data_IF_539425871719
#
_entry.id   IF_539425871719
#
_cell.length_a   1.000
_cell.length_b   1.000
_cell.length_c   1.000
_cell.angle_alpha   90.00
_cell.angle_beta   90.00
_cell.angle_gamma   90.00
#
_symmetry.space_group_name_H-M   'P 1'
#
loop_
_entity.id
_entity.type
_entity.pdbx_description
1 polymer ?
#
# COMPACT_ATOMS: atom_id res chain seq x y z
N UNK A 1 -9.30 -16.99 -23.44
CA UNK A 1 -8.75 -15.55 -23.06
C UNK A 1 -9.08 -14.59 -22.28
N UNK A 2 -8.93 -13.64 -22.47
CA UNK A 2 -9.45 -12.26 -20.93
C UNK A 2 -10.59 -11.92 -22.28
N UNK A 3 -11.01 -11.89 -23.36
CA UNK A 3 -12.16 -11.61 -23.94
C UNK A 3 -13.58 -12.65 -23.41
N UNK A 4 -13.66 -13.98 -23.28
CA UNK A 4 -14.39 -14.77 -22.40
C UNK A 4 -14.83 -14.02 -20.96
N UNK A 5 -13.68 -13.07 -20.08
CA UNK A 5 -13.72 -12.79 -18.78
C UNK A 5 -14.29 -11.41 -19.02
N UNK A 6 -14.01 -10.25 -19.86
CA UNK A 6 -13.98 -9.29 -19.75
C UNK A 6 -15.58 -8.71 -20.78
N UNK A 7 -15.41 -9.57 -21.69
CA UNK A 7 -16.42 -9.56 -22.98
C UNK A 7 -17.86 -10.78 -23.34
N UNK A 8 -17.45 -11.74 -22.82
CA UNK A 8 -17.98 -12.89 -23.13
C UNK A 8 -19.50 -13.59 -21.58
N UNK A 9 -19.53 -15.00 -21.81
CA UNK A 9 -20.34 -14.95 -20.44
C UNK A 9 -19.89 -15.14 -19.23
N UNK A 10 -18.54 -15.33 -19.16
CA UNK A 10 -17.97 -14.57 -17.43
C UNK A 10 -18.16 -13.19 -17.40
N UNK A 11 -18.37 -12.57 -18.02
CA UNK A 11 -18.73 -10.86 -17.49
C UNK A 11 -20.51 -10.64 -17.57
N UNK A 12 -21.29 -11.48 -18.08
CA UNK A 12 -22.68 -11.68 -17.61
C UNK A 12 -22.87 -12.46 -16.72
N UNK A 13 -22.46 -13.83 -16.37
CA UNK A 13 -22.41 -14.37 -14.98
C UNK A 13 -22.19 -13.44 -13.70
N UNK A 14 -21.13 -12.50 -14.05
CA UNK A 14 -20.51 -11.71 -12.87
C UNK A 14 -21.71 -10.29 -12.34
N UNK A 15 -22.01 -9.38 -13.73
CA UNK A 15 -23.13 -8.35 -13.76
C UNK A 15 -24.13 -9.05 -13.10
N UNK A 16 -24.75 -10.40 -13.79
CA UNK A 16 -26.08 -10.91 -13.20
C UNK A 16 -25.77 -11.37 -11.60
N UNK A 17 -24.41 -11.86 -11.10
CA UNK A 17 -24.36 -11.95 -9.50
C UNK A 17 -24.48 -11.06 -8.49
N UNK A 18 -23.88 -9.87 -9.61
CA UNK A 18 -23.93 -8.94 -8.65
C UNK A 18 -25.19 -7.88 -8.25
N UNK A 19 -25.86 -7.90 -10.07
CA UNK A 19 -27.30 -7.07 -9.80
C UNK A 19 -28.29 -7.77 -9.21
N UNK A 20 -28.17 -9.17 -9.23
CA UNK A 20 -29.34 -10.29 -8.40
C UNK A 20 -29.41 -10.52 -6.97
N UNK A 21 -28.74 -9.88 -6.63
CA UNK A 21 -28.38 -10.20 -5.12
C UNK A 21 -29.44 -9.68 -4.29
N UNK A 22 -30.05 -10.89 -3.81
CA UNK A 22 -31.20 -10.36 -3.13
C UNK A 22 -31.29 -9.83 -1.60
N UNK A 23 -29.94 -9.33 -1.12
CA UNK A 23 -29.61 -8.45 0.09
C UNK A 23 -29.00 -7.18 0.12
N UNK A 24 -28.20 -6.97 -1.33
CA UNK A 24 -27.55 -6.20 -1.08
C UNK A 24 -27.02 -5.99 -3.03
N UNK A 25 -28.23 -6.00 -3.35
CA UNK A 25 -27.46 -5.92 -5.06
C UNK A 25 -26.62 -4.66 -5.73
N UNK A 26 -25.54 -5.08 -6.33
CA UNK A 26 -24.86 -3.91 -6.88
C UNK A 26 -25.04 -3.22 -7.87
N UNK A 27 -24.31 -2.10 -8.74
CA UNK A 27 -24.12 -1.42 -9.83
C UNK A 27 -23.80 -1.80 -10.63
N UNK A 28 -22.65 -2.62 -10.69
CA UNK A 28 -21.62 -3.50 -12.42
C UNK A 28 -22.38 -3.46 -12.82
N UNK A 29 -22.02 -3.05 -13.97
CA UNK A 29 -22.33 -3.11 -15.23
C UNK A 29 -21.42 -3.94 -16.46
N UNK A 30 -21.96 -4.17 -17.73
CA UNK A 30 -20.82 -4.61 -19.07
C UNK A 30 -19.96 -3.72 -19.32
N UNK A 31 -20.34 -2.83 -19.12
CA UNK A 31 -19.29 -1.59 -19.56
C UNK A 31 -17.96 -0.93 -18.68
N UNK A 32 -18.58 -1.28 -17.25
CA UNK A 32 -17.79 -1.33 -16.51
C UNK A 32 -16.41 -2.55 -16.62
N UNK A 33 -17.03 -3.61 -16.74
CA UNK A 33 -15.52 -4.70 -17.21
C UNK A 33 -15.42 -4.98 -18.62
N UNK A 34 -16.30 -4.17 -19.85
CA UNK A 34 -15.13 -3.72 -21.10
C UNK A 34 -14.29 -3.00 -21.05
N UNK A 35 -15.00 -1.44 -20.27
CA UNK A 35 -13.93 -0.51 -19.94
C UNK A 35 -12.51 -0.75 -19.01
N UNK A 36 -12.51 -2.04 -18.31
CA UNK A 36 -11.65 -2.34 -17.46
C UNK A 36 -9.51 -2.16 -18.46
N UNK A 37 -8.85 -1.78 -17.45
CA UNK A 37 -7.48 -1.79 -18.28
C UNK A 37 -6.37 -2.07 -17.02
N UNK A 38 -5.80 -2.83 -17.06
CA UNK A 38 -4.71 -2.98 -16.35
C UNK A 38 -3.61 -1.41 -16.44
N UNK A 39 -3.04 -0.83 -15.52
CA UNK A 39 -2.55 0.48 -15.45
C UNK A 39 -0.90 -0.39 -15.45
N UNK A 40 0.31 0.00 -16.46
CA UNK A 40 1.69 0.00 -15.81
C UNK A 40 1.67 0.88 -15.24
N UNK A 41 2.68 0.99 -14.38
CA UNK A 41 3.16 2.69 -13.48
C UNK A 41 4.66 1.92 -12.79
N UNK A 42 5.54 3.00 -12.99
CA UNK A 42 6.77 2.75 -12.53
C UNK A 42 6.38 2.84 -11.24
N UNK A 43 7.64 1.64 -10.92
CA UNK A 43 8.26 1.45 -9.83
C UNK A 43 9.13 2.40 -8.27
N UNK A 44 8.38 3.07 -7.63
CA UNK A 44 8.93 3.85 -6.76
C UNK A 44 10.37 3.41 -6.01
N UNK A 45 11.07 3.51 -5.71
CA UNK A 45 12.57 3.77 -4.84
C UNK A 45 12.56 4.34 -3.71
N UNK A 46 13.31 3.69 -2.42
CA UNK A 46 13.89 4.53 -1.62
C UNK A 46 15.19 3.93 -1.35
N UNK A 47 15.83 4.70 -0.82
CA UNK A 47 16.91 4.67 -0.19
C UNK A 47 16.52 4.06 1.30
N UNK A 48 17.21 2.68 1.86
CA UNK A 48 17.84 2.35 2.75
C UNK A 48 19.31 2.04 3.02
N UNK A 49 20.16 2.47 3.79
CA UNK A 49 21.81 1.74 4.02
C UNK A 49 22.21 2.01 2.89
N UNK A 50 22.84 1.11 2.42
CA UNK A 50 23.45 0.95 0.88
C UNK A 50 22.58 0.16 -0.20
N UNK A 51 21.10 0.10 0.48
CA UNK A 51 20.29 -1.05 -0.71
C UNK A 51 19.47 0.25 -1.25
N UNK A 52 18.81 0.04 -2.59
CA UNK A 52 17.48 0.55 -3.03
C UNK A 52 16.11 -0.03 -3.04
N UNK A 53 15.01 0.06 -2.46
CA UNK A 53 14.02 -0.38 -1.75
C UNK A 53 13.03 -0.21 -2.36
N UNK A 54 12.64 -0.87 -3.80
CA UNK A 54 11.55 -0.36 -4.86
C UNK A 54 10.41 -1.41 -4.49
N UNK A 55 9.21 -0.53 -4.91
CA UNK A 55 7.90 -1.04 -4.69
C UNK A 55 6.71 -0.19 -5.87
N UNK A 56 5.37 -1.23 -5.29
CA UNK A 56 4.39 -0.17 -6.37
C UNK A 56 3.98 1.15 -5.97
N UNK A 57 3.58 2.17 -6.52
CA UNK A 57 3.20 3.81 -6.26
C UNK A 57 2.24 3.64 -6.30
N UNK A 58 1.16 4.65 -5.80
CA UNK A 58 -0.49 4.67 -5.78
C UNK A 58 -1.05 3.71 -7.39
N UNK A 59 -2.21 3.67 -6.58
CA UNK A 59 -3.17 3.98 -5.71
C UNK A 59 -2.69 2.93 -4.45
N UNK A 60 -1.51 2.08 -4.81
CA UNK A 60 -0.83 1.50 -3.44
C UNK A 60 -0.28 2.12 -2.86
N UNK A 61 -0.02 2.54 -1.40
CA UNK A 61 0.59 3.25 -0.49
C UNK A 61 1.50 2.12 -0.06
N UNK A 62 1.68 1.04 -0.37
CA UNK A 62 3.00 0.03 -0.24
C UNK A 62 4.69 0.54 -0.13
N UNK A 63 4.90 1.42 -1.17
CA UNK A 63 6.30 1.83 -1.51
C UNK A 63 6.53 3.04 -0.81
N UNK A 64 5.70 3.94 -0.49
CA UNK A 64 5.32 5.07 -0.01
C UNK A 64 5.75 5.40 1.20
N UNK A 65 4.67 3.96 2.01
CA UNK A 65 4.57 3.56 3.40
C UNK A 65 5.83 3.03 3.90
N UNK A 66 6.25 2.04 2.82
CA UNK A 66 7.45 1.43 3.54
C UNK A 66 8.75 2.08 3.44
N UNK A 67 9.00 2.87 2.19
CA UNK A 67 9.79 3.58 1.78
C UNK A 67 9.87 4.84 2.97
N UNK A 68 8.80 5.56 3.34
CA UNK A 68 9.11 6.52 4.61
C UNK A 68 9.44 6.22 5.98
N UNK A 69 9.45 4.75 6.31
CA UNK A 69 9.41 3.90 7.43
C UNK A 69 10.90 3.75 8.02
N UNK A 70 11.59 3.15 6.63
CA UNK A 70 13.63 2.48 6.21
C UNK A 70 13.68 4.18 6.03
N UNK A 71 13.39 4.96 5.32
CA UNK A 71 14.24 6.41 5.38
C UNK A 71 14.13 7.12 6.64
N UNK A 72 12.93 7.22 7.52
CA UNK A 72 13.11 8.07 8.59
C UNK A 72 14.23 6.77 9.63
N UNK A 73 13.45 5.89 9.76
CA UNK A 73 14.74 5.05 10.28
C UNK A 73 16.12 4.86 9.93
N UNK A 74 16.33 4.78 8.48
CA UNK A 74 17.65 5.43 8.16
C UNK A 74 18.62 6.75 8.56
N UNK A 75 17.92 7.75 9.54
CA UNK A 75 18.74 8.82 9.58
C UNK A 75 19.30 8.58 11.10
N UNK A 76 18.64 7.45 11.81
CA UNK A 76 19.31 6.91 13.00
C UNK A 76 20.35 5.35 13.11
N UNK A 77 21.22 5.55 13.62
CA UNK A 77 22.55 4.03 13.29
C UNK A 77 21.76 3.29 14.22
N UNK A 78 22.28 2.01 13.29
CA UNK A 78 21.59 0.72 13.46
C UNK A 78 21.31 0.15 14.92
N UNK A 79 20.57 0.23 14.89
CA UNK A 79 19.23 -0.61 16.13
C UNK A 79 19.84 -1.71 16.31
N UNK A 80 19.48 -2.29 17.71
CA UNK A 80 19.21 -3.84 18.05
C UNK A 80 17.88 -4.53 17.88
N UNK A 81 18.35 -5.76 17.56
CA UNK A 81 16.99 -6.62 17.40
C UNK A 81 16.27 -6.41 19.36
N UNK A 82 15.39 -6.72 19.57
CA UNK A 82 14.48 -6.56 20.68
C UNK A 82 14.65 -5.63 21.42
N UNK A 83 15.50 -4.34 21.02
CA UNK A 83 15.56 -2.91 22.07
C UNK A 83 14.44 -2.34 21.59
N UNK A 84 13.98 -2.05 23.11
CA UNK A 84 12.66 -1.19 23.45
C UNK A 84 12.76 0.24 22.83
N UNK A 85 13.67 0.86 22.92
CA UNK A 85 14.05 1.94 22.14
C UNK A 85 13.88 1.58 20.56
N UNK A 86 14.55 1.04 20.22
CA UNK A 86 14.59 0.25 18.42
C UNK A 86 12.89 0.46 18.04
N UNK A 87 12.87 -0.59 18.56
CA UNK A 87 10.95 -1.13 18.41
C UNK A 87 10.23 -0.23 18.33
N UNK A 88 10.58 1.30 19.17
CA UNK A 88 9.43 2.54 19.59
C UNK A 88 9.69 3.46 18.19
N UNK A 89 11.15 3.43 18.26
CA UNK A 89 11.45 4.20 17.26
C UNK A 89 11.00 3.74 15.44
N UNK A 90 10.84 2.85 15.32
CA UNK A 90 10.29 1.68 13.99
C UNK A 90 8.70 2.29 14.42
N UNK A 91 7.87 2.26 15.35
CA UNK A 91 6.65 1.83 15.80
C UNK A 91 5.97 3.85 15.57
N UNK A 92 6.73 4.71 15.86
CA UNK A 92 6.41 5.84 15.60
C UNK A 92 7.12 6.27 14.69
N UNK A 93 7.95 5.55 13.61
CA UNK A 93 8.28 6.36 12.29
C UNK A 93 6.49 5.69 11.01
N UNK A 94 5.90 4.79 11.77
CA UNK A 94 4.88 4.09 11.20
C UNK A 94 4.05 4.84 11.15
N UNK A 95 3.59 5.20 12.29
CA UNK A 95 2.77 6.29 12.50
C UNK A 95 3.13 7.19 12.12
N UNK A 96 3.96 7.87 11.44
CA UNK A 96 3.89 9.38 11.20
C UNK A 96 3.68 8.66 9.57
N UNK A 97 4.25 7.59 8.87
CA UNK A 97 3.88 7.08 7.57
C UNK A 97 2.58 7.12 6.97
N UNK A 98 1.82 6.52 8.40
CA UNK A 98 0.32 6.08 8.69
C UNK A 98 -0.40 7.49 8.20
N UNK A 99 -0.21 8.62 8.97
CA UNK A 99 -0.77 10.05 8.76
C UNK A 99 -0.49 10.49 7.32
N UNK A 100 0.55 10.65 7.07
CA UNK A 100 1.19 10.99 5.59
C UNK A 100 0.13 10.40 4.29
N UNK A 101 0.06 8.98 4.88
CA UNK A 101 -0.50 7.35 3.71
C UNK A 101 -2.24 8.21 4.24
N UNK A 102 -2.49 8.44 5.01
CA UNK A 102 -4.26 8.96 5.59
C UNK A 102 -4.60 10.37 4.86
N UNK A 103 -3.57 11.41 4.74
CA UNK A 103 -4.06 12.41 4.03
C UNK A 103 -4.23 12.75 2.50
N UNK A 104 -3.19 11.82 2.24
CA UNK A 104 -1.94 12.13 0.62
C UNK A 104 -2.71 11.10 -0.48
N UNK A 105 -2.40 9.64 0.04
CA UNK A 105 -2.84 8.94 -1.47
C UNK A 105 -3.97 7.99 -1.00
N UNK A 106 -3.84 8.30 -2.67
CA UNK A 106 -5.24 7.47 -3.47
C UNK A 106 -4.86 7.53 -4.84
N UNK A 107 -6.08 7.41 -5.44
CA UNK A 107 -5.73 6.86 -6.91
C UNK A 107 -4.73 8.53 -7.88
N UNK A 108 -3.53 8.05 -8.31
CA UNK A 108 -3.24 9.43 -9.02
C UNK A 108 -3.53 9.76 -10.74
N UNK A 109 -4.29 8.76 -11.00
CA UNK A 109 -5.22 9.05 -11.76
C UNK A 109 -6.64 9.85 -11.66
N UNK A 110 -7.29 10.28 -10.07
CA UNK A 110 -7.87 10.82 -10.09
C UNK A 110 -7.44 12.36 -9.06
N UNK A 111 -6.37 11.70 -8.05
CA UNK A 111 -6.18 13.34 -7.46
C UNK A 111 -4.70 13.46 -7.56
N UNK A 112 -4.11 14.28 -7.35
CA UNK A 112 -2.81 14.50 -7.03
C UNK A 112 -1.76 13.97 -6.03
N UNK A 113 -0.90 13.34 -6.27
CA UNK A 113 -0.20 12.20 -5.19
C UNK A 113 0.91 12.84 -5.20
N UNK A 114 1.76 13.44 -3.87
CA UNK A 114 2.62 13.72 -4.24
C UNK A 114 4.10 12.47 -3.72
N UNK A 115 3.72 11.44 -4.58
CA UNK A 115 4.73 10.57 -4.33
C UNK A 115 6.00 10.37 -3.97
N UNK A 116 6.39 10.89 -5.03
CA UNK A 116 8.33 11.24 -4.69
C UNK A 116 8.61 12.13 -3.70
N UNK A 117 8.02 13.26 -3.50
CA UNK A 117 8.32 14.27 -2.20
C UNK A 117 7.99 13.44 -0.93
N UNK A 118 7.24 12.62 -0.88
CA UNK A 118 6.75 11.98 0.51
C UNK A 118 7.82 10.65 0.42
N UNK A 119 8.53 10.71 0.17
CA UNK A 119 9.99 9.42 0.05
C UNK A 119 11.35 10.21 -0.47
N UNK A 120 11.30 11.61 -0.48
CA UNK A 120 12.79 12.25 -0.62
C UNK A 120 13.02 12.38 0.50
N UNK A 121 14.87 12.73 0.33
CA UNK A 121 15.33 12.72 1.77
C UNK A 121 15.00 13.65 2.56
N UNK A 122 15.11 14.65 1.85
CA UNK A 122 14.69 15.91 2.67
C UNK A 122 13.55 16.04 3.73
N UNK A 123 12.48 15.32 2.35
CA UNK A 123 11.14 15.28 3.89
C UNK A 123 11.23 14.12 4.71
N UNK A 124 11.98 12.79 4.41
CA UNK A 124 12.27 12.16 5.39
C UNK A 124 12.91 12.42 6.45
N UNK A 125 13.75 13.60 6.42
CA UNK A 125 15.02 14.26 7.28
C UNK A 125 14.21 14.78 8.54
N UNK A 126 13.04 15.59 7.67
CA UNK A 126 12.34 16.93 8.73
C UNK A 126 11.34 15.60 9.46
N UNK A 127 10.32 15.08 8.93
CA UNK A 127 9.40 14.03 9.90
C UNK A 127 10.60 12.91 10.37
N UNK A 128 11.68 12.64 10.51
CA UNK A 128 12.81 11.73 11.53
C UNK A 128 12.80 12.83 12.41
N UNK A 129 13.31 13.78 12.25
CA UNK A 129 13.47 15.21 13.31
C UNK A 129 12.28 14.54 14.80
N UNK A 130 10.58 14.56 14.06
CA UNK A 130 9.91 13.85 15.35
C UNK A 130 9.94 13.42 16.20
N UNK A 131 11.39 11.99 15.96
CA UNK A 131 11.16 10.73 16.16
C UNK A 131 12.42 11.04 17.61
N UNK A 132 11.63 10.29 19.14
CA UNK A 132 12.18 10.78 20.04
C UNK A 132 12.65 9.17 20.91
N UNK A 133 13.76 8.85 20.89
CA UNK A 133 14.22 7.61 21.42
C UNK A 133 13.84 7.46 22.74
N UNK A 134 13.54 8.20 23.49
CA UNK A 134 13.19 8.25 25.01
C UNK A 134 11.43 8.04 25.41
N UNK A 135 10.54 8.68 24.49
CA UNK A 135 9.26 8.64 24.56
C UNK A 135 8.98 8.12 23.00
N UNK A 136 7.71 7.79 23.01
CA UNK A 136 6.85 7.42 21.75
C UNK A 136 5.70 9.31 21.75
N UNK A 137 5.34 9.68 20.43
CA UNK A 137 5.07 10.48 19.62
C UNK A 137 3.82 10.51 20.60
N UNK A 138 3.19 11.66 21.63
CA UNK A 138 1.78 11.41 22.22
C UNK A 138 0.57 11.33 20.35
N UNK A 139 1.18 13.06 19.99
CA UNK A 139 0.10 12.84 18.80
C UNK A 139 0.87 12.91 17.29
N UNK A 140 0.15 12.51 16.30
CA UNK A 140 0.40 11.68 14.85
C UNK A 140 0.13 12.66 14.23
N UNK A 141 0.39 13.58 13.84
CA UNK A 141 -0.08 14.55 12.21
C UNK A 141 0.42 13.90 10.75
N UNK A 142 -0.33 14.20 9.51
CA UNK A 142 0.57 14.20 8.33
C UNK A 142 1.24 15.58 8.54
N UNK A 143 2.43 15.19 7.48
CA UNK A 143 3.73 16.15 7.22
C UNK A 143 3.33 17.07 5.98
N UNK A 144 3.81 18.06 5.83
CA UNK A 144 3.68 19.34 4.61
C UNK A 144 4.34 18.59 3.47
N UNK A 145 4.45 18.00 2.57
CA UNK A 145 5.60 17.87 1.53
C UNK A 145 5.13 19.06 0.39
N UNK A 146 6.18 19.85 0.05
CA UNK A 146 6.28 21.19 -0.55
C UNK A 146 4.99 20.99 -1.63
N UNK A 147 5.14 19.76 -2.81
CA UNK A 147 3.52 19.98 -3.61
C UNK A 147 2.53 20.15 -2.99
N UNK A 148 2.46 19.68 -1.82
CA UNK A 148 0.94 19.49 -1.32
C UNK A 148 0.42 20.70 -0.73
N UNK A 149 1.16 22.09 -0.97
CA UNK A 149 0.23 23.01 -0.75
C UNK A 149 -0.59 23.94 -0.94
N UNK A 150 -0.84 22.68 -2.37
CA UNK A 150 -2.15 23.39 -2.94
C UNK A 150 -3.18 22.31 -3.23
N UNK A 151 -3.12 21.43 -2.27
CA UNK A 151 -4.13 20.69 -1.98
C UNK A 151 -4.88 20.25 -0.38
N UNK A 152 -5.55 20.81 0.13
CA UNK A 152 -6.31 20.65 1.50
C UNK A 152 -7.11 19.31 1.30
N UNK A 153 -6.72 18.01 1.27
CA UNK A 153 -7.32 16.90 2.02
C UNK A 153 -7.17 16.92 3.32
N UNK A 154 -8.72 15.90 4.12
CA UNK A 154 -9.00 15.59 4.89
C UNK A 154 -7.83 14.33 5.64
N UNK A 155 -7.70 14.27 6.36
CA UNK A 155 -7.17 12.69 6.83
C UNK A 155 -8.66 11.92 6.42
N UNK A 156 -7.72 10.82 6.76
CA UNK A 156 -8.54 9.55 6.38
C UNK A 156 -7.87 8.70 7.44
N UNK A 157 -9.06 7.99 8.46
CA UNK A 157 -8.94 6.90 9.51
C UNK A 157 -8.65 5.53 8.84
N UNK A 158 -9.65 5.15 7.32
CA UNK A 158 -10.20 3.91 7.45
C UNK A 158 -8.70 3.19 7.77
N UNK A 159 -9.46 1.30 8.21
CA UNK A 159 -8.46 0.43 8.31
C UNK A 159 -8.75 -0.73 7.65
N UNK A 160 -7.92 -1.34 6.90
CA UNK A 160 -7.91 -2.40 5.94
C UNK A 160 -8.06 -4.11 6.70
N UNK A 161 -9.12 -4.70 6.16
CA UNK A 161 -8.95 -5.91 6.94
C UNK A 161 -8.20 -7.01 6.48
N UNK A 162 -7.58 -8.10 7.07
CA UNK A 162 -6.11 -8.54 6.90
C UNK A 162 -6.58 -9.66 5.66
N UNK A 163 -6.39 -9.66 4.79
CA UNK A 163 -6.73 -10.64 3.99
C UNK A 163 -6.05 -10.46 2.29
N UNK A 164 -5.05 -11.28 1.99
CA UNK A 164 -4.26 -11.13 1.16
C UNK A 164 -3.38 -11.89 0.96
N UNK A 165 -2.90 -12.44 -0.43
CA UNK A 165 -1.81 -13.91 -0.38
C UNK A 165 -0.64 -12.48 -1.24
N UNK A 166 0.35 -13.30 -1.03
CA UNK A 166 1.85 -12.42 -1.25
C UNK A 166 2.73 -13.77 -1.86
N UNK A 167 3.38 -14.08 -3.03
CA UNK A 167 4.12 -14.73 -3.75
C UNK A 167 5.68 -13.98 -4.32
N UNK A 168 6.57 -14.69 -4.18
CA UNK A 168 8.19 -14.04 -4.44
C UNK A 168 8.70 -15.14 -4.94
N UNK A 169 9.25 -14.77 -6.19
CA UNK A 169 10.01 -15.71 -7.79
C UNK A 169 10.91 -14.83 -7.71
N UNK A 170 12.19 -15.94 -7.79
CA UNK A 170 13.38 -15.58 -9.01
C UNK A 170 14.16 -16.88 -9.74
N UNK A 171 14.06 -16.67 -10.48
CA UNK A 171 14.21 -17.48 -11.44
C UNK A 171 15.82 -17.92 -11.82
N UNK A 172 16.25 -19.01 -12.27
CA UNK A 172 17.60 -19.21 -12.76
C UNK A 172 18.14 -18.15 -13.21
N UNK A 173 17.33 -17.37 -14.35
CA UNK A 173 18.44 -16.14 -14.82
C UNK A 173 18.36 -15.07 -13.97
N UNK A 174 17.95 -15.15 -12.88
CA UNK A 174 17.82 -13.78 -12.29
C UNK A 174 16.99 -12.98 -12.18
N UNK A 175 15.71 -13.50 -12.77
CA UNK A 175 14.32 -12.38 -12.82
C UNK A 175 13.96 -13.14 -11.66
N UNK A 176 13.19 -11.82 -10.71
CA UNK A 176 12.56 -11.55 -9.80
C UNK A 176 11.27 -11.02 -9.53
N UNK A 177 10.58 -11.59 -9.66
CA UNK A 177 8.89 -11.17 -8.94
C UNK A 177 8.41 -10.89 -7.25
N UNK A 178 7.37 -10.29 -7.67
CA UNK A 178 7.19 -9.59 -6.34
C UNK A 178 5.65 -9.56 -6.64
N UNK A 179 4.62 -10.39 -6.30
CA UNK A 179 3.05 -10.31 -6.70
C UNK A 179 2.12 -10.03 -4.90
N UNK A 180 1.89 -9.12 -5.09
CA UNK A 180 1.15 -9.24 -4.09
C UNK A 180 -0.65 -9.13 -4.72
N UNK A 181 -1.41 -10.45 -4.51
CA UNK A 181 -2.98 -10.42 -4.70
C UNK A 181 -4.02 -10.51 -3.75
N UNK A 182 -5.30 -9.91 -3.60
CA UNK A 182 -6.28 -10.06 -2.78
C UNK A 182 -7.40 -9.48 -3.64
N UNK A 183 -8.63 -10.36 -2.73
CA UNK A 183 -9.90 -10.13 -2.85
C UNK A 183 -10.68 -9.30 -1.65
N UNK A 184 -9.79 -9.05 -0.80
CA UNK A 184 -10.27 -8.15 0.47
C UNK A 184 -10.34 -8.51 1.43
N UNK A 185 -11.57 -8.94 1.90
CA UNK A 185 -11.93 -9.73 2.92
C UNK A 185 -11.43 -11.38 2.33
N UNK A 186 -11.36 -12.14 3.45
CA UNK A 186 -11.08 -14.01 3.36
C UNK A 186 -12.64 -14.42 2.21
N UNK A 187 -13.02 -13.91 2.23
CA UNK A 187 -14.25 -14.50 1.26
C UNK A 187 -14.84 -13.71 0.38
N UNK A 188 -14.02 -12.50 -0.08
CA UNK A 188 -14.51 -11.32 -0.42
C UNK A 188 -15.96 -10.85 -0.39
N UNK A 189 -16.58 -10.11 -1.43
CA UNK A 189 -18.03 -10.36 -1.07
C UNK A 189 -18.99 -10.86 -0.52
N UNK A 190 -18.33 -12.05 -0.69
CA UNK A 190 -19.20 -13.86 -0.83
C UNK A 190 -20.62 -13.74 -1.39
N UNK A 191 -20.05 -13.21 -2.54
CA UNK A 191 -20.47 -13.79 -3.83
C UNK A 191 -19.70 -14.81 -4.91
N UNK A 192 -20.12 -15.74 -5.11
CA UNK A 192 -19.41 -16.54 -6.13
C UNK A 192 -20.12 -16.68 -7.41
N UNK A 193 -19.33 -17.08 -8.63
CA UNK A 193 -20.13 -16.98 -10.28
C UNK A 193 -18.44 -18.08 -10.43
N UNK A 194 -18.88 -18.84 -11.57
CA UNK A 194 -17.90 -20.12 -12.60
C UNK A 194 -16.98 -20.59 -11.54
N UNK A 195 -17.28 -20.39 -10.46
CA UNK A 195 -16.08 -21.41 -9.14
C UNK A 195 -15.11 -20.03 -8.52
N UNK A 196 -15.01 -19.00 -8.67
CA UNK A 196 -14.36 -18.30 -7.77
C UNK A 196 -15.52 -17.13 -6.98
N UNK A 197 -14.87 -16.70 -6.02
CA UNK A 197 -15.54 -15.58 -5.14
C UNK A 197 -15.39 -14.12 -5.65
N UNK A 198 -16.00 -13.63 -5.95
CA UNK A 198 -15.78 -11.87 -6.57
C UNK A 198 -15.35 -11.23 -5.06
N UNK A 199 -14.60 -10.48 -5.25
CA UNK A 199 -13.87 -9.48 -4.50
C UNK A 199 -14.70 -8.34 -3.81
N UNK A 200 -14.52 -7.63 -2.69
CA UNK A 200 -15.36 -6.38 -2.14
C UNK A 200 -14.21 -5.15 -2.36
N UNK A 201 -13.35 -5.15 -2.61
CA UNK A 201 -12.16 -4.22 -2.92
C UNK A 201 -12.76 -2.51 -2.92
N UNK A 202 -13.89 -2.17 -2.93
CA UNK A 202 -14.55 -1.40 -2.99
C UNK A 202 -14.80 -0.76 -0.89
N UNK A 203 -14.95 -1.49 -0.56
CA UNK A 203 -14.39 -1.34 1.13
C UNK A 203 -13.13 -0.54 1.49
N UNK A 204 -11.51 -0.53 0.57
CA UNK A 204 -10.77 0.14 1.15
C UNK A 204 -11.21 1.55 0.47
N UNK A 205 -12.22 2.10 -0.09
CA UNK A 205 -12.46 3.70 0.24
C UNK A 205 -12.58 4.24 1.42
N UNK A 206 -12.52 5.35 1.80
CA UNK A 206 -13.12 5.93 2.91
C UNK A 206 -14.70 6.08 2.50
N UNK A 207 -15.63 5.35 4.15
CA UNK A 207 -16.70 5.85 3.72
C UNK A 207 -17.17 7.25 3.74
N UNK A 208 -16.42 8.41 4.11
CA UNK A 208 -16.52 9.10 4.45
C UNK A 208 -16.07 10.00 2.72
N UNK A 209 -16.80 11.00 2.42
CA UNK A 209 -16.66 12.14 1.21
C UNK A 209 -15.51 13.20 1.73
N UNK A 210 -15.92 13.45 3.24
CA UNK A 210 -15.34 14.32 3.40
C UNK A 210 -15.40 14.77 5.01
N UNK A 211 -14.58 15.50 5.42
CA UNK A 211 -14.87 15.95 6.84
C UNK A 211 -14.40 17.41 6.86
N UNK A 212 -15.37 18.18 7.73
CA UNK A 212 -15.64 19.52 8.18
C UNK A 212 -15.54 20.38 6.37
N UNK A 213 -15.87 20.03 5.68
CA UNK A 213 -16.07 20.03 4.21
C UNK A 213 -15.20 20.21 3.53
N UNK A 214 -13.99 19.59 4.25
CA UNK A 214 -12.87 19.25 3.21
C UNK A 214 -12.66 17.72 2.83
N UNK A 215 -12.84 17.70 1.39
CA UNK A 215 -12.73 17.04 0.56
C UNK A 215 -11.57 15.77 0.75
N UNK A 216 -11.51 13.93 1.27
CA UNK A 216 -11.05 13.19 1.67
C UNK A 216 -10.67 12.85 0.28
N UNK A 217 -9.19 12.55 0.08
CA UNK A 217 -8.38 12.09 -1.18
C UNK A 217 -8.87 10.58 -1.87
N UNK A 218 -8.96 9.64 -0.94
CA UNK A 218 -9.20 7.71 -0.80
C UNK A 218 -10.84 7.69 -0.65
N UNK A 219 -11.76 9.21 -1.19
CA UNK A 219 -12.64 9.09 -1.27
C UNK A 219 -13.87 8.12 -2.40
N UNK A 220 -15.04 7.62 -2.02
CA UNK A 220 -14.96 6.67 -3.88
C UNK A 220 -15.77 8.13 -4.79
N UNK A 221 -15.48 7.78 -5.87
CA UNK A 221 -15.41 8.07 -7.15
C UNK A 221 -15.45 7.17 -8.32
N UNK A 222 -16.58 7.74 -9.24
CA UNK A 222 -16.45 6.43 -10.34
C UNK A 222 -15.52 6.35 -11.22
N UNK A 223 -15.33 5.21 -11.48
CA UNK A 223 -14.02 4.58 -12.62
C UNK A 223 -12.57 4.70 -11.53
N UNK A 224 -12.34 5.32 -10.16
CA UNK A 224 -11.39 5.69 -9.53
C UNK A 224 -11.00 4.27 -8.73
N UNK A 225 -9.51 3.97 -8.76
CA UNK A 225 -9.44 2.70 -7.76
C UNK A 225 -9.30 3.14 -6.43
N UNK A 226 -10.02 2.12 -5.16
CA UNK A 226 -9.44 2.35 -4.16
C UNK A 226 -8.17 1.90 -3.54
N UNK A 227 -7.52 3.03 -2.67
CA UNK A 227 -6.66 2.99 -1.94
C UNK A 227 -6.25 1.39 -1.60
N UNK A 228 -4.54 0.86 -1.84
CA UNK A 228 -4.10 -0.46 -0.99
C UNK A 228 -2.78 -0.50 -0.41
N UNK A 229 -3.06 -1.07 0.48
CA UNK A 229 -1.88 -1.27 1.57
C UNK A 229 -0.82 -2.63 0.83
N UNK A 230 -1.39 -3.26 0.05
CA UNK A 230 -0.27 -3.82 -0.61
C UNK A 230 1.11 -3.65 -1.16
N UNK A 231 2.44 -4.48 -0.71
CA UNK A 231 3.49 -3.81 -0.61
C UNK A 231 4.21 -4.84 -1.41
N UNK A 232 4.31 -5.14 -2.31
CA UNK A 232 5.35 -5.92 -3.36
C UNK A 232 6.54 -5.18 -3.27
N UNK A 233 7.47 -5.90 -2.79
CA UNK A 233 8.73 -4.77 -2.44
C UNK A 233 9.83 -5.90 -3.24
N UNK A 234 10.94 -5.11 -3.96
CA UNK A 234 12.27 -5.57 -4.45
C UNK A 234 13.17 -5.24 -3.68
N UNK A 235 14.59 -5.40 -2.78
CA UNK A 235 15.45 -5.00 -2.11
C UNK A 235 16.70 -4.83 -3.50
N UNK A 236 17.26 -3.93 -3.81
CA UNK A 236 18.55 -4.08 -4.61
C UNK A 236 19.78 -3.39 -3.89
N UNK A 237 20.95 -4.35 -4.55
CA UNK A 237 21.99 -4.06 -4.03
C UNK A 237 23.03 -3.73 -5.24
N UNK A 238 23.60 -2.06 -5.97
CA UNK A 238 23.99 -2.49 -7.05
C UNK A 238 23.49 -3.15 -8.53
N UNK A 239 22.19 -2.39 -8.19
CA UNK A 239 21.15 -2.69 -9.20
C UNK A 239 20.65 -4.19 -9.49
N UNK A 240 21.10 -5.16 -8.47
CA UNK A 240 20.79 -6.39 -8.44
C UNK A 240 20.00 -7.36 -7.48
N UNK A 241 18.72 -7.86 -7.42
CA UNK A 241 17.92 -8.00 -6.78
C UNK A 241 18.51 -8.91 -5.54
N UNK A 242 18.48 -8.92 -4.23
CA UNK A 242 18.90 -9.42 -3.31
C UNK A 242 17.74 -10.00 -2.57
N UNK A 243 16.62 -9.54 -2.40
CA UNK A 243 15.64 -9.82 -1.62
C UNK A 243 14.37 -9.58 -2.33
N UNK A 244 13.50 -10.36 -2.31
CA UNK A 244 12.00 -10.35 -3.06
C UNK A 244 11.05 -10.63 -1.93
N UNK A 245 10.40 -9.56 -1.42
CA UNK A 245 9.41 -9.64 -0.12
C UNK A 245 8.20 -8.78 -0.30
N UNK A 246 7.25 -9.65 0.61
CA UNK A 246 5.35 -8.82 0.41
C UNK A 246 5.12 -9.80 1.57
N UNK A 247 3.78 -9.30 2.01
CA UNK A 247 3.02 -10.35 2.89
C UNK A 247 1.43 -10.14 3.31
N UNK A 248 0.79 -11.14 3.34
CA UNK A 248 -0.96 -10.47 3.63
C UNK A 248 -0.78 -9.81 5.32
N UNK A 249 -1.82 -8.80 4.98
CA UNK A 249 -2.14 -8.17 6.38
C UNK A 249 -3.09 -7.35 6.36
N UNK A 250 -3.55 -6.82 5.16
CA UNK A 250 -4.69 -5.47 5.15
C UNK A 250 -3.58 -4.31 5.59
N UNK A 251 -3.92 -3.37 6.51
CA UNK A 251 -3.23 -2.06 6.83
C UNK A 251 -1.65 -2.55 7.20
N UNK A 252 -1.69 -3.62 7.96
CA UNK A 252 -0.70 -4.37 8.57
C UNK A 252 0.64 -4.92 7.90
N UNK A 253 0.29 -4.96 6.45
CA UNK A 253 1.70 -5.33 5.19
C UNK A 253 2.92 -4.15 5.18
N UNK A 254 2.27 -3.14 5.02
CA UNK A 254 3.13 -2.13 5.17
C UNK A 254 4.25 -1.71 6.38
N UNK A 255 3.93 -2.29 7.53
CA UNK A 255 5.07 -2.42 8.87
C UNK A 255 5.36 -3.30 8.92
N UNK A 256 4.77 -4.99 8.47
CA UNK A 256 5.54 -6.08 8.13
C UNK A 256 6.90 -6.18 7.34
N UNK A 257 6.17 -5.70 5.90
CA UNK A 257 7.15 -5.38 4.88
C UNK A 257 9.01 -5.17 5.74
N UNK A 258 8.20 -3.25 6.23
CA UNK A 258 9.43 -2.77 6.47
C UNK A 258 10.23 -3.46 8.06
N UNK A 259 9.32 -4.15 8.54
CA UNK A 259 10.34 -4.81 9.98
C UNK A 259 11.11 -6.26 9.02
N UNK A 260 10.76 -6.50 8.21
CA UNK A 260 11.21 -7.89 8.06
C UNK A 260 12.70 -7.46 7.16
N UNK A 261 12.25 -6.08 6.37
CA UNK A 261 13.66 -5.54 5.77
C UNK A 261 14.51 -4.85 6.57
N UNK A 262 14.40 -4.10 7.99
CA UNK A 262 15.12 -4.10 9.07
C UNK A 262 15.56 -5.44 9.60
N UNK A 263 15.13 -6.61 10.38
CA UNK A 263 15.50 -7.74 10.32
C UNK A 263 16.53 -8.34 9.78
N UNK A 264 16.20 -8.40 8.36
CA UNK A 264 17.33 -8.90 7.72
C UNK A 264 18.52 -8.22 7.40
N UNK A 265 18.34 -6.74 6.99
CA UNK A 265 19.60 -5.65 6.46
C UNK A 265 20.27 -5.16 7.63
N UNK A 266 19.64 -4.83 8.65
CA UNK A 266 20.48 -4.31 9.68
C UNK A 266 20.46 -5.12 11.18
N UNK A 267 19.67 -6.04 10.86
CA UNK A 267 20.17 -7.40 12.40
C UNK A 267 21.05 -8.39 11.79
N UNK A 268 20.86 -8.80 10.40
CA UNK A 268 21.81 -9.67 10.03
C UNK A 268 20.94 -10.88 10.25
N UNK A 269 19.37 -11.19 10.07
CA UNK A 269 18.20 -12.68 10.00
C UNK A 269 18.41 -12.64 8.74
N UNK A 270 17.93 -14.26 8.59
CA UNK A 270 17.61 -14.76 7.57
C UNK A 270 16.32 -14.91 7.03
N UNK A 271 15.80 -15.63 6.22
CA UNK A 271 14.77 -15.35 6.11
C UNK A 271 13.55 -16.24 6.80
N UNK A 272 14.25 -17.19 6.98
CA UNK A 272 13.32 -18.20 8.40
C UNK A 272 13.75 -17.28 9.84
N UNK A 273 14.42 -16.97 10.05
CA UNK A 273 14.46 -16.28 11.19
C UNK A 273 13.69 -15.55 11.36
#
# INVERSE_FOLDING_TARGET
GSAIFYLGSIADDIVSTVRENNRNPGLLNHEDLANYAVKERPALCTKFRDYEVCGMGPPSSGAIGVGQILGMVNTFPKGKMRDPQTLRLIGDATRLAFADRGRYVADDDFVSVPAEELVEEQYLSERASLLNRRNAIPVVTAGEPTASLSHGWAPDFSIEKPSTTHISIIDSYGNALSMTSSIENAFGSRLMTNGFLLNNQLTDFSFKSSVNGIPIANRVEGGKRPRSSMAPTIVLEKRRPILVIGSPGGSRIIPYVSNTIVAILDWGLDAQE
#
